data_IF_956869883218
#
_entry.id   IF_956869883218
#
_cell.length_a   1.000
_cell.length_b   1.000
_cell.length_c   1.000
_cell.angle_alpha   90.00
_cell.angle_beta   90.00
_cell.angle_gamma   90.00
#
_symmetry.space_group_name_H-M   'P 1'
#
loop_
_entity.id
_entity.type
_entity.pdbx_description
1 polymer ?
#
# COMPACT_ATOMS: atom_id res chain seq x y z
N UNK A 1 -26.16 -6.27 12.26
CA UNK A 1 -25.11 -6.90 12.29
C UNK A 1 -23.75 -7.09 13.45
N UNK A 2 -23.16 -6.08 14.18
CA UNK A 2 -22.39 -5.50 14.68
C UNK A 2 -22.89 -6.17 16.16
N UNK A 3 -23.83 -5.64 16.26
CA UNK A 3 -24.60 -6.26 17.70
C UNK A 3 -24.64 -7.62 17.68
N UNK A 4 -25.14 -8.44 16.45
CA UNK A 4 -25.06 -10.01 16.24
C UNK A 4 -23.59 -10.32 16.94
N UNK A 5 -22.45 -10.11 16.41
CA UNK A 5 -21.19 -10.00 16.44
C UNK A 5 -20.61 -10.52 17.68
N UNK A 6 -20.51 -8.88 18.15
CA UNK A 6 -20.21 -8.51 19.38
C UNK A 6 -20.76 -9.04 20.47
N UNK A 7 -21.91 -10.14 20.34
CA UNK A 7 -22.82 -10.76 21.83
C UNK A 7 -22.89 -12.19 21.18
N UNK A 8 -22.49 -12.44 20.70
CA UNK A 8 -22.72 -13.98 20.01
C UNK A 8 -21.99 -14.81 21.12
N UNK A 9 -21.33 -14.57 21.76
CA UNK A 9 -20.43 -15.16 22.73
C UNK A 9 -21.00 -15.72 23.83
N UNK A 10 -22.24 -14.19 24.29
CA UNK A 10 -22.61 -14.00 25.68
C UNK A 10 -23.74 -15.29 26.21
N UNK A 11 -23.62 -16.02 27.25
CA UNK A 11 -24.43 -16.96 27.29
C UNK A 11 -26.44 -17.06 27.41
N UNK A 12 -26.18 -15.68 27.26
CA UNK A 12 -27.53 -15.50 27.22
C UNK A 12 -28.25 -15.29 25.93
N UNK A 13 -27.34 -15.20 25.01
CA UNK A 13 -27.26 -14.55 23.73
C UNK A 13 -27.31 -15.97 22.67
N UNK A 14 -26.30 -16.87 23.22
CA UNK A 14 -25.62 -17.87 22.25
C UNK A 14 -26.45 -18.74 21.98
N UNK A 15 -27.93 -19.11 22.61
CA UNK A 15 -28.36 -20.07 21.67
C UNK A 15 -29.58 -19.56 20.52
N UNK A 16 -30.01 -18.35 21.25
CA UNK A 16 -30.48 -17.36 19.85
C UNK A 16 -29.53 -16.83 18.52
N UNK A 17 -28.72 -16.70 18.97
CA UNK A 17 -27.44 -16.55 17.75
C UNK A 17 -26.82 -17.40 16.86
N UNK A 18 -26.23 -18.54 17.53
CA UNK A 18 -25.99 -19.38 16.86
C UNK A 18 -26.23 -20.34 15.89
N UNK A 19 -27.88 -19.93 15.57
CA UNK A 19 -28.15 -20.46 14.32
C UNK A 19 -27.96 -19.04 13.29
N UNK A 20 -27.41 -18.01 13.76
CA UNK A 20 -27.31 -16.84 12.35
C UNK A 20 -26.07 -16.55 12.16
N UNK A 21 -25.13 -17.12 13.26
CA UNK A 21 -23.37 -17.32 12.75
C UNK A 21 -23.25 -18.54 11.48
N UNK A 22 -23.23 -18.18 10.43
CA UNK A 22 -23.22 -18.69 9.38
C UNK A 22 -22.67 -18.29 8.18
N UNK A 23 -22.44 -18.57 6.93
CA UNK A 23 -22.12 -18.20 5.42
C UNK A 23 -22.79 -16.82 5.40
N UNK A 24 -23.88 -16.66 5.13
CA UNK A 24 -25.16 -15.96 4.45
C UNK A 24 -24.92 -14.80 5.83
N UNK A 25 -24.25 -15.08 7.05
CA UNK A 25 -24.33 -13.67 8.00
C UNK A 25 -22.90 -13.00 7.27
N UNK A 26 -22.05 -13.97 7.13
CA UNK A 26 -20.62 -13.08 6.90
C UNK A 26 -20.86 -12.54 5.09
N UNK A 27 -22.00 -13.04 4.23
CA UNK A 27 -22.32 -12.14 3.08
C UNK A 27 -22.82 -11.01 3.82
N UNK A 28 -24.05 -10.71 4.23
CA UNK A 28 -24.28 -9.45 4.92
C UNK A 28 -23.17 -8.53 5.54
N UNK A 29 -22.12 -9.23 6.23
CA UNK A 29 -21.33 -8.25 7.11
C UNK A 29 -20.32 -7.94 5.75
N UNK A 30 -19.75 -8.40 4.84
CA UNK A 30 -19.24 -8.17 3.79
C UNK A 30 -19.77 -7.46 2.79
N UNK A 31 -21.25 -7.19 2.59
CA UNK A 31 -22.02 -5.98 1.55
C UNK A 31 -22.15 -4.71 2.69
N UNK A 32 -22.37 -5.27 3.76
CA UNK A 32 -22.32 -3.93 4.67
C UNK A 32 -21.03 -2.77 4.60
N UNK A 33 -20.14 -3.93 4.69
CA UNK A 33 -18.40 -3.11 4.79
C UNK A 33 -18.84 -2.29 3.44
N UNK A 34 -18.65 -2.92 2.87
CA UNK A 34 -18.87 -2.21 1.34
C UNK A 34 -19.21 -1.27 0.95
N UNK A 35 -20.62 -1.10 1.44
CA UNK A 35 -21.75 -0.35 1.14
C UNK A 35 -21.13 1.10 2.56
N UNK A 36 -20.12 0.63 3.72
CA UNK A 36 -20.34 1.97 4.50
C UNK A 36 -18.60 1.96 3.94
N UNK A 37 -17.52 1.36 3.15
CA UNK A 37 -16.36 2.00 2.92
C UNK A 37 -17.15 2.81 1.72
N UNK A 38 -18.17 3.00 1.23
CA UNK A 38 -18.46 3.44 -0.72
C UNK A 38 -19.04 4.97 0.04
N UNK A 39 -19.57 4.71 1.43
CA UNK A 39 -20.48 6.19 1.85
C UNK A 39 -19.67 7.25 2.97
N UNK A 40 -18.32 6.88 3.64
CA UNK A 40 -17.86 7.32 4.43
C UNK A 40 -16.07 7.51 4.05
N UNK A 41 -16.32 8.50 3.04
CA UNK A 41 -14.67 8.84 2.68
C UNK A 41 -13.62 9.11 3.91
N UNK A 42 -14.40 9.29 5.10
CA UNK A 42 -13.44 10.03 6.13
C UNK A 42 -13.27 9.39 7.85
N UNK A 43 -13.63 8.24 7.75
CA UNK A 43 -13.83 7.35 8.75
C UNK A 43 -13.05 5.91 8.21
N UNK A 44 -11.44 6.63 8.96
CA UNK A 44 -10.48 4.90 8.96
C UNK A 44 -10.60 3.62 8.95
N UNK A 45 -11.89 3.48 10.05
CA UNK A 45 -12.48 2.12 10.79
C UNK A 45 -13.78 2.20 10.59
N UNK A 46 -14.35 0.57 9.71
CA UNK A 46 -15.65 0.11 9.70
C UNK A 46 -15.70 -1.43 11.25
N UNK A 47 -16.25 -0.56 11.89
CA UNK A 47 -16.54 -1.26 13.32
C UNK A 47 -16.54 -2.81 12.78
N UNK A 48 -17.35 -3.53 11.96
CA UNK A 48 -17.80 -4.72 11.36
C UNK A 48 -16.19 -5.08 10.79
N UNK A 49 -15.51 -4.25 9.85
CA UNK A 49 -14.47 -4.88 9.37
C UNK A 49 -12.97 -5.44 10.48
N UNK A 50 -12.84 -4.06 11.81
CA UNK A 50 -12.62 -4.65 12.84
C UNK A 50 -12.39 -5.53 13.62
N UNK A 51 -14.07 -5.94 13.76
CA UNK A 51 -14.46 -6.89 14.73
C UNK A 51 -14.25 -8.22 13.94
N UNK A 52 -14.53 -8.64 12.33
CA UNK A 52 -13.82 -9.64 11.59
C UNK A 52 -12.73 -9.99 11.68
N UNK A 53 -11.80 -8.73 12.00
CA UNK A 53 -10.10 -9.16 12.05
C UNK A 53 -10.01 -9.27 12.84
N UNK A 54 -10.33 -8.80 14.72
CA UNK A 54 -9.50 -9.13 15.85
C UNK A 54 -10.46 -10.09 16.04
N UNK A 55 -11.39 -10.78 15.58
CA UNK A 55 -12.16 -12.51 16.17
C UNK A 55 -11.79 -13.43 15.64
N UNK A 56 -10.19 -14.39 15.74
CA UNK A 56 -10.08 -15.25 15.25
C UNK A 56 -10.77 -16.52 15.55
N UNK A 57 -11.83 -16.83 16.32
CA UNK A 57 -12.72 -17.70 16.45
C UNK A 57 -13.88 -17.56 15.40
N UNK A 58 -14.26 -16.10 14.75
CA UNK A 58 -15.66 -15.94 14.18
C UNK A 58 -15.36 -16.90 12.97
N UNK A 59 -14.41 -16.68 11.72
CA UNK A 59 -14.46 -16.90 10.37
C UNK A 59 -14.52 -18.38 10.83
N UNK A 60 -13.37 -19.34 11.93
CA UNK A 60 -13.75 -20.64 11.86
C UNK A 60 -15.28 -21.17 11.86
N UNK A 61 -15.72 -20.39 12.98
CA UNK A 61 -17.26 -21.38 13.08
C UNK A 61 -18.22 -21.15 12.55
N UNK A 62 -18.15 -19.68 11.29
CA UNK A 62 -18.45 -19.37 9.79
C UNK A 62 -18.42 -20.35 9.19
N UNK A 63 -17.37 -20.48 8.72
CA UNK A 63 -16.55 -21.40 7.71
C UNK A 63 -17.16 -22.87 8.12
N UNK A 64 -16.75 -23.18 9.45
CA UNK A 64 -17.59 -24.50 9.78
C UNK A 64 -18.64 -24.99 9.63
N UNK A 65 -19.68 -24.27 9.47
CA UNK A 65 -20.99 -24.04 8.98
C UNK A 65 -21.54 -24.31 7.36
N UNK A 66 -20.77 -24.17 6.90
CA UNK A 66 -20.75 -23.53 5.07
C UNK A 66 -20.03 -24.79 4.22
N UNK A 67 -20.14 -24.84 2.80
CA UNK A 67 -19.50 -25.63 1.49
C UNK A 67 -18.21 -25.38 1.42
N UNK A 68 -17.66 -25.45 0.73
CA UNK A 68 -16.07 -25.47 -0.39
C UNK A 68 -16.81 -24.66 -0.69
N UNK A 69 -17.55 -24.42 -1.96
CA UNK A 69 -18.21 -23.50 -2.59
C UNK A 69 -18.19 -22.10 -2.46
N UNK A 70 -19.20 -22.22 -1.06
CA UNK A 70 -19.97 -21.29 -0.36
C UNK A 70 -18.15 -20.44 0.24
N UNK A 71 -17.28 -20.84 0.93
CA UNK A 71 -15.84 -20.13 1.25
C UNK A 71 -14.81 -20.03 -0.23
N UNK A 72 -14.83 -20.24 -0.89
CA UNK A 72 -14.65 -19.43 -2.37
C UNK A 72 -15.40 -18.28 -2.69
N UNK A 73 -16.52 -18.41 -2.89
CA UNK A 73 -17.42 -17.05 -3.15
C UNK A 73 -17.37 -15.71 -1.61
N UNK A 74 -17.07 -16.40 -0.38
CA UNK A 74 -16.63 -15.18 0.50
C UNK A 74 -15.25 -15.35 0.37
N UNK A 75 -14.36 -16.06 0.02
CA UNK A 75 -13.13 -15.57 0.04
C UNK A 75 -12.64 -14.67 -1.47
N UNK A 76 -13.39 -14.68 -2.65
CA UNK A 76 -13.30 -13.37 -3.33
C UNK A 76 -14.04 -12.46 -3.19
N UNK A 77 -15.27 -12.49 -2.68
CA UNK A 77 -15.99 -11.72 -2.22
C UNK A 77 -14.99 -10.52 -0.79
N UNK A 78 -14.68 -11.30 -0.22
CA UNK A 78 -13.15 -10.73 1.02
C UNK A 78 -12.31 -9.69 -0.20
N UNK A 79 -11.81 -10.56 -1.26
CA UNK A 79 -10.68 -9.70 -2.31
C UNK A 79 -11.35 -8.90 -2.69
N UNK A 80 -12.19 -8.65 -3.14
CA UNK A 80 -12.57 -7.84 -3.83
C UNK A 80 -13.60 -6.25 -2.90
N UNK A 81 -13.51 -6.24 -1.56
CA UNK A 81 -14.63 -5.69 -0.71
C UNK A 81 -13.21 -4.67 -0.37
N UNK A 82 -13.70 -2.96 -0.63
CA UNK A 82 -13.13 -2.12 -0.79
C UNK A 82 -12.82 -1.60 0.67
N UNK A 83 -13.70 -2.35 1.83
CA UNK A 83 -13.69 -1.72 3.33
C UNK A 83 -12.42 -3.07 3.91
N UNK A 84 -11.65 -3.45 3.44
CA UNK A 84 -11.08 -4.25 4.14
C UNK A 84 -9.21 -3.42 3.53
N UNK A 85 -8.66 -3.33 4.37
CA UNK A 85 -7.06 -3.21 4.31
C UNK A 85 -6.34 -4.82 3.66
N UNK A 86 -5.50 -4.39 2.95
CA UNK A 86 -4.87 -5.36 2.02
C UNK A 86 -4.00 -6.53 3.55
N UNK A 87 -3.60 -6.00 4.74
CA UNK A 87 -3.09 -6.58 6.04
C UNK A 87 -4.08 -7.69 5.99
N UNK A 88 -5.08 -6.96 6.54
CA UNK A 88 -6.26 -7.58 7.05
C UNK A 88 -7.09 -8.60 6.16
N UNK A 89 -7.48 -8.10 4.71
CA UNK A 89 -7.15 -9.39 3.54
C UNK A 89 -6.58 -10.93 3.38
N UNK A 90 -5.58 -10.58 3.61
CA UNK A 90 -4.64 -11.58 3.70
C UNK A 90 -4.48 -12.24 4.83
N UNK A 91 -4.72 -11.06 6.16
CA UNK A 91 -5.24 -12.05 7.88
C UNK A 91 -6.46 -13.06 7.79
N UNK A 92 -7.60 -12.68 6.87
CA UNK A 92 -8.73 -13.13 7.00
C UNK A 92 -8.32 -14.53 5.70
N UNK A 93 -8.12 -14.09 4.97
CA UNK A 93 -7.75 -14.91 3.67
C UNK A 93 -6.98 -15.93 4.68
N UNK A 94 -5.45 -16.57 5.05
CA UNK A 94 -5.32 -17.14 5.60
C UNK A 94 -5.59 -18.02 6.26
N UNK A 95 -6.98 -17.39 7.15
CA UNK A 95 -7.86 -18.39 7.67
C UNK A 95 -8.89 -19.38 7.21
N UNK A 96 -9.43 -18.37 5.96
CA UNK A 96 -9.98 -19.49 4.73
C UNK A 96 -9.50 -20.18 4.19
N UNK A 97 -7.95 -20.02 3.53
CA UNK A 97 -7.19 -21.52 3.37
C UNK A 97 -6.59 -22.46 4.94
N UNK A 98 -6.85 -21.64 5.78
CA UNK A 98 -6.43 -23.08 6.76
C UNK A 98 -7.50 -23.70 7.18
N UNK A 99 -8.78 -23.48 6.33
CA UNK A 99 -9.97 -24.22 6.58
C UNK A 99 -10.34 -25.02 5.36
N UNK A 100 -9.68 -24.22 4.10
CA UNK A 100 -10.06 -24.76 2.83
C UNK A 100 -8.65 -24.60 1.47
N UNK A 101 -7.98 -25.22 2.32
CA UNK A 101 -7.10 -25.07 0.99
C UNK A 101 -7.01 -24.98 -0.05
N UNK A 102 -7.80 -25.31 -1.09
CA UNK A 102 -7.96 -25.61 -2.73
C UNK A 102 -8.45 -24.10 -2.64
N UNK A 103 -8.63 -22.64 -1.51
CA UNK A 103 -8.60 -21.56 -1.68
C UNK A 103 -6.89 -20.99 -2.56
N UNK A 104 -5.95 -21.70 -1.91
CA UNK A 104 -4.95 -21.09 -2.33
C UNK A 104 -4.62 -21.35 -3.57
N UNK A 105 -4.88 -21.98 -4.87
CA UNK A 105 -4.60 -21.93 -5.77
C UNK A 105 -5.60 -20.79 -6.69
N UNK A 106 -6.92 -20.88 -6.17
CA UNK A 106 -7.53 -19.47 -6.71
C UNK A 106 -6.99 -18.02 -6.30
N UNK A 107 -6.13 -17.64 -5.13
CA UNK A 107 -5.33 -16.49 -4.65
C UNK A 107 -3.47 -16.71 -5.20
N UNK A 108 -3.36 -17.82 -5.43
CA UNK A 108 -1.87 -17.91 -6.39
C UNK A 108 -2.35 -18.19 -8.27
N UNK A 109 -3.70 -18.23 -8.66
CA UNK A 109 -3.91 -17.78 -9.79
C UNK A 109 -4.16 -16.72 -10.66
N UNK A 110 -3.35 -15.45 -10.37
CA UNK A 110 -2.94 -14.35 -10.56
C UNK A 110 -1.57 -14.11 -10.57
N UNK A 111 -0.76 -15.04 -10.55
CA UNK A 111 0.67 -14.77 -9.98
C UNK A 111 1.23 -16.05 -10.25
N UNK A 112 1.16 -16.63 -11.27
CA UNK A 112 2.03 -18.21 -11.03
C UNK A 112 3.28 -17.96 -12.28
N UNK A 113 4.26 -17.77 -11.65
CA UNK A 113 6.04 -18.78 -11.73
C UNK A 113 6.42 -18.89 -10.71
N UNK A 114 6.51 -20.72 -10.72
CA UNK A 114 7.15 -21.07 -9.42
C UNK A 114 8.88 -21.31 -10.03
N UNK A 115 9.55 -20.76 -8.90
CA UNK A 115 10.15 -21.65 -7.73
C UNK A 115 11.14 -20.81 -6.51
N UNK A 116 11.35 -22.02 -5.85
CA UNK A 116 12.42 -21.88 -4.88
C UNK A 116 12.62 -21.04 -3.71
N UNK A 117 13.11 -22.04 -2.14
CA UNK A 117 13.15 -21.72 -1.50
C UNK A 117 14.72 -20.30 -1.40
N UNK A 118 13.92 -19.54 -0.02
CA UNK A 118 14.93 -18.21 0.35
C UNK A 118 15.50 -17.08 -0.38
N UNK A 119 14.67 -15.94 -0.47
CA UNK A 119 14.73 -15.10 0.14
C UNK A 119 13.76 -13.90 -0.06
N UNK A 120 13.37 -13.14 1.47
CA UNK A 120 12.72 -12.18 1.55
C UNK A 120 12.34 -11.05 0.24
N UNK A 121 11.80 -11.48 -0.71
CA UNK A 121 11.58 -10.63 -1.68
C UNK A 121 9.78 -10.41 -1.85
N UNK A 122 10.29 -8.97 -1.05
CA UNK A 122 9.15 -8.30 -1.29
C UNK A 122 7.96 -8.34 -2.57
N UNK A 123 6.73 -9.25 -2.12
CA UNK A 123 5.48 -9.03 -2.62
C UNK A 123 4.79 -7.85 -1.52
N UNK A 124 5.42 -6.79 -1.12
CA UNK A 124 4.46 -6.23 -0.39
C UNK A 124 4.13 -4.75 -0.62
N UNK A 125 3.04 -3.98 -1.18
CA UNK A 125 2.79 -2.68 -1.64
C UNK A 125 3.16 -1.64 -0.92
N UNK A 126 4.60 -2.02 -0.01
CA UNK A 126 4.80 -1.10 1.40
C UNK A 126 5.96 -0.25 0.41
N UNK A 127 6.04 0.93 0.90
CA UNK A 127 7.35 1.93 0.61
C UNK A 127 8.54 2.14 0.93
N UNK A 128 9.67 1.45 0.66
CA UNK A 128 11.06 2.25 1.86
C UNK A 128 11.12 3.37 1.27
N UNK A 129 11.09 4.23 2.33
CA UNK A 129 11.36 5.24 2.63
C UNK A 129 12.31 6.03 4.02
N UNK A 130 12.90 6.62 3.18
CA UNK A 130 13.74 7.25 4.43
C UNK A 130 13.07 7.88 5.40
N UNK A 131 13.44 8.04 7.23
CA UNK A 131 12.50 8.52 8.02
C UNK A 131 12.59 10.41 7.26
N UNK A 132 14.18 11.03 6.95
CA UNK A 132 13.85 12.45 6.68
C UNK A 132 12.44 12.76 5.65
N UNK A 133 12.39 11.75 4.21
CA UNK A 133 11.65 12.09 3.31
C UNK A 133 9.81 11.31 4.21
N UNK A 134 10.24 10.34 5.02
CA UNK A 134 8.88 10.27 5.48
C UNK A 134 8.48 11.70 6.38
N UNK A 135 8.54 11.75 7.30
CA UNK A 135 8.81 13.41 7.83
C UNK A 135 8.20 14.21 7.23
N UNK A 136 8.94 14.92 5.59
CA UNK A 136 8.61 16.16 5.13
C UNK A 136 7.31 15.55 4.24
N UNK A 137 6.58 14.27 3.72
CA UNK A 137 5.71 14.04 2.97
C UNK A 137 4.40 13.79 4.50
N UNK A 138 4.47 13.80 5.94
CA UNK A 138 3.82 14.35 6.89
C UNK A 138 3.70 15.54 7.18
N UNK A 139 4.66 16.23 7.02
CA UNK A 139 4.54 17.77 7.10
C UNK A 139 3.44 17.95 5.89
N UNK A 140 3.59 18.08 4.93
CA UNK A 140 3.11 18.53 3.47
C UNK A 140 1.57 17.95 3.76
N UNK A 141 1.32 16.88 4.13
CA UNK A 141 -0.21 16.36 4.53
C UNK A 141 -0.45 17.00 5.58
N UNK A 142 0.33 17.68 6.56
CA UNK A 142 -0.49 18.35 7.39
C UNK A 142 -1.04 19.67 7.25
N UNK A 143 0.33 20.38 6.21
CA UNK A 143 0.16 21.71 5.52
C UNK A 143 -1.16 21.72 4.42
N UNK A 144 -1.76 20.71 4.18
CA UNK A 144 -2.49 20.80 3.48
C UNK A 144 -3.97 20.61 3.92
N UNK A 145 -3.85 19.89 5.09
CA UNK A 145 -5.26 19.68 5.92
C UNK A 145 -5.17 20.28 6.88
N UNK A 146 -4.47 21.65 7.48
CA UNK A 146 -4.62 22.43 8.72
C UNK A 146 -4.56 23.78 7.67
N UNK A 147 -4.23 24.05 6.65
CA UNK A 147 -3.69 25.49 5.92
C UNK A 147 -4.67 25.27 4.66
N UNK A 148 -4.14 24.46 3.69
CA UNK A 148 -4.88 25.14 2.14
C UNK A 148 -6.26 24.41 2.21
N UNK A 149 -6.63 23.42 2.41
CA UNK A 149 -8.32 22.89 2.46
C UNK A 149 -9.14 24.33 2.91
N UNK A 150 -9.04 24.16 4.39
CA UNK A 150 -9.51 25.23 5.48
C UNK A 150 -9.55 26.71 4.14
N UNK A 151 -8.08 26.92 3.86
CA UNK A 151 -8.12 28.61 3.17
C UNK A 151 -8.97 28.26 2.16
N UNK A 152 -9.29 27.06 1.24
CA UNK A 152 -9.71 26.87 -0.27
C UNK A 152 -11.19 26.98 0.49
N UNK A 153 -11.77 26.60 1.17
CA UNK A 153 -13.13 26.44 1.44
C UNK A 153 -13.29 27.70 2.49
N UNK A 154 -12.98 28.75 2.98
CA UNK A 154 -13.11 30.12 2.86
C UNK A 154 -13.44 30.93 1.52
N UNK A 155 -12.04 30.69 0.81
CA UNK A 155 -12.42 30.96 -0.72
C UNK A 155 -13.68 30.76 -1.69
N UNK A 156 -14.17 30.03 -1.62
CA UNK A 156 -15.38 28.84 -2.11
C UNK A 156 -16.77 30.07 -1.32
N UNK A 157 -16.61 29.88 -0.08
CA UNK A 157 -17.52 30.68 0.60
C UNK A 157 -17.78 32.18 0.05
N UNK A 158 -16.39 32.83 0.00
CA UNK A 158 -16.78 34.36 0.18
C UNK A 158 -16.98 34.21 -1.93
N UNK A 159 -16.46 33.72 -2.91
CA UNK A 159 -16.98 33.81 -3.78
C UNK A 159 -18.34 33.07 -4.17
N UNK A 160 -19.00 32.27 -3.22
CA UNK A 160 -20.61 32.31 -3.38
C UNK A 160 -21.29 33.12 -3.21
N UNK A 161 -20.74 34.59 -1.96
CA UNK A 161 -21.20 35.83 -1.76
C UNK A 161 -21.75 36.42 -2.81
N UNK A 162 -21.07 36.30 -3.91
CA UNK A 162 -20.50 37.69 -4.87
C UNK A 162 -21.82 37.07 -6.07
N UNK A 163 -22.86 36.24 -5.60
CA UNK A 163 -24.27 36.35 -6.50
C UNK A 163 -23.73 35.01 -7.73
N UNK A 164 -24.66 35.63 -8.86
CA UNK A 164 -24.93 34.52 -9.47
C UNK A 164 -23.91 33.12 -9.92
N UNK A 165 -23.88 31.72 -9.31
CA UNK A 165 -22.92 30.99 -9.14
C UNK A 165 -22.80 29.99 -10.42
N UNK A 166 -23.56 30.24 -11.34
CA UNK A 166 -23.40 29.94 -12.90
C UNK A 166 -22.50 30.98 -14.02
N UNK A 167 -22.29 31.63 -13.66
CA UNK A 167 -21.46 32.38 -14.52
C UNK A 167 -19.70 32.59 -13.51
N UNK A 168 -19.83 32.55 -11.86
CA UNK A 168 -19.11 33.04 -11.37
C UNK A 168 -17.41 32.12 -11.43
N UNK A 169 -16.29 32.69 -12.46
CA UNK A 169 -15.40 31.72 -12.76
C UNK A 169 -14.62 31.60 -11.39
N UNK A 170 -14.19 32.40 -10.33
CA UNK A 170 -13.72 32.20 -9.07
C UNK A 170 -14.06 31.32 -8.42
N UNK A 171 -15.85 31.04 -8.20
CA UNK A 171 -16.34 30.30 -7.64
C UNK A 171 -15.57 28.57 -8.11
N UNK A 172 -16.13 28.51 -9.81
CA UNK A 172 -15.70 27.46 -10.54
C UNK A 172 -14.00 27.00 -10.24
N UNK A 173 -13.74 27.48 -10.34
CA UNK A 173 -11.80 28.05 -10.41
C UNK A 173 -11.47 27.37 -9.10
N UNK A 174 -12.44 27.60 -7.67
CA UNK A 174 -12.07 27.66 -6.12
C UNK A 174 -12.24 25.64 -6.13
N UNK A 175 -13.67 25.59 -6.62
CA UNK A 175 -13.65 24.11 -6.41
C UNK A 175 -13.15 23.31 -7.37
N UNK A 176 -12.53 23.50 -8.63
CA UNK A 176 -11.49 22.93 -8.74
C UNK A 176 -10.20 22.43 -8.22
N UNK A 177 -10.00 23.70 -7.88
CA UNK A 177 -8.53 23.43 -6.98
C UNK A 177 -9.07 22.85 -5.57
N UNK A 178 -10.38 23.03 -4.50
CA UNK A 178 -10.81 21.81 -4.04
C UNK A 178 -10.74 20.61 -4.49
N UNK A 179 -11.29 20.03 -5.62
CA UNK A 179 -10.94 19.12 -6.30
C UNK A 179 -9.29 17.90 -5.87
N UNK A 180 -8.58 18.98 -6.56
CA UNK A 180 -6.86 18.90 -6.84
C UNK A 180 -6.32 18.53 -4.87
N UNK A 181 -6.79 19.34 -4.28
CA UNK A 181 -6.56 19.51 -2.95
C UNK A 181 -6.65 18.35 -2.38
N UNK A 182 -7.78 18.03 -2.57
CA UNK A 182 -8.70 16.48 -1.94
C UNK A 182 -8.22 15.11 -2.59
N UNK A 183 -7.83 15.15 -3.76
CA UNK A 183 -6.95 14.34 -4.76
C UNK A 183 -5.90 14.51 -3.96
N UNK A 184 -5.05 15.25 -3.86
CA UNK A 184 -3.82 15.29 -3.50
C UNK A 184 -3.99 14.69 -1.91
N UNK A 185 -4.81 15.27 -0.68
CA UNK A 185 -4.38 14.29 0.14
C UNK A 185 -4.54 13.11 0.21
N UNK A 186 -6.09 12.37 -0.09
CA UNK A 186 -6.07 11.64 -0.50
C UNK A 186 -4.89 10.12 -0.91
N UNK A 187 -4.39 10.63 -2.21
CA UNK A 187 -2.76 9.81 -2.32
C UNK A 187 -1.75 9.92 -1.29
N UNK A 188 -1.46 11.07 -0.70
CA UNK A 188 -0.54 11.26 0.33
C UNK A 188 -0.93 10.88 1.51
N UNK A 189 -2.27 10.56 1.86
CA UNK A 189 -2.79 9.53 2.73
C UNK A 189 -2.46 8.01 2.64
N UNK A 190 -2.78 7.58 1.49
CA UNK A 190 -2.43 6.30 0.93
C UNK A 190 -0.94 6.12 0.87
N UNK A 191 -0.23 6.41 0.77
CA UNK A 191 1.41 6.54 0.22
C UNK A 191 1.71 6.30 1.51
N UNK A 192 1.74 7.21 2.76
CA UNK A 192 2.09 7.49 3.54
C UNK A 192 1.74 6.15 4.51
N UNK A 193 0.51 5.53 4.61
CA UNK A 193 -0.34 4.29 5.31
C UNK A 193 0.70 2.60 4.59
N UNK A 194 1.34 2.78 3.06
CA UNK A 194 1.86 2.27 2.81
C UNK A 194 3.72 2.08 2.79
N UNK A 195 3.94 3.32 3.52
CA UNK A 195 5.49 3.78 3.37
C UNK A 195 6.03 3.04 4.91
N UNK A 196 7.61 2.77 4.53
CA UNK A 196 8.20 1.98 6.04
C UNK A 196 8.82 2.93 6.10
N UNK A 197 9.22 3.45 7.02
CA UNK A 197 10.65 4.86 7.12
C UNK A 197 11.45 3.79 7.61
N UNK A 198 12.87 3.83 7.07
CA UNK A 198 14.35 3.26 6.72
C UNK A 198 15.44 4.00 7.35
N UNK A 199 16.70 4.31 8.44
CA UNK A 199 17.69 4.46 8.02
C UNK A 199 18.87 3.75 7.41
N UNK A 200 18.64 3.11 6.74
CA UNK A 200 19.04 2.28 5.62
C UNK A 200 20.40 1.09 6.74
N UNK A 201 20.50 1.17 8.17
CA UNK A 201 21.19 0.47 8.96
C UNK A 201 21.37 -1.10 8.86
N UNK A 202 20.09 -1.99 8.02
CA UNK A 202 20.22 -3.22 7.72
C UNK A 202 20.48 -3.64 5.98
N UNK A 203 21.20 -2.50 5.42
CA UNK A 203 21.39 -2.67 3.80
C UNK A 203 22.72 -3.48 3.56
N UNK A 204 22.36 -4.24 2.90
CA UNK A 204 22.70 -5.31 2.54
C UNK A 204 24.79 -5.04 2.25
N UNK A 205 25.58 -5.71 2.40
CA UNK A 205 26.85 -5.17 2.08
C UNK A 205 27.47 -6.08 0.82
N UNK A 206 26.91 -7.26 0.50
CA UNK A 206 27.39 -8.59 -0.28
C UNK A 206 26.99 -8.07 -1.55
N UNK A 207 25.32 -7.57 -1.94
CA UNK A 207 24.66 -7.06 -3.28
C UNK A 207 24.41 -5.97 -2.88
N UNK A 208 23.61 -5.33 -4.07
CA UNK A 208 23.10 -3.68 -4.36
C UNK A 208 21.89 -4.43 -3.53
N UNK A 209 21.06 -3.34 -2.40
CA UNK A 209 19.67 -3.01 -1.89
C UNK A 209 19.34 -1.83 -1.74
N UNK A 210 18.50 -1.53 -1.11
CA UNK A 210 18.05 -0.48 -0.52
C UNK A 210 19.23 0.17 0.25
N UNK A 211 19.41 1.53 0.82
CA UNK A 211 20.60 1.80 1.21
C UNK A 211 22.24 1.94 0.67
N UNK A 212 22.39 1.28 -0.72
CA UNK A 212 23.38 0.59 -1.27
C UNK A 212 24.61 2.12 -2.23
N UNK A 213 25.80 2.34 -1.91
CA UNK A 213 26.60 2.99 -2.81
C UNK A 213 27.10 2.48 -4.21
N UNK A 214 26.65 2.59 -5.17
CA UNK A 214 27.17 1.44 -6.52
C UNK A 214 27.60 2.30 -7.01
N UNK A 215 29.28 1.92 -7.63
CA UNK A 215 30.23 2.36 -8.56
C UNK A 215 30.34 1.49 -9.92
N UNK A 216 29.78 2.40 -10.78
CA UNK A 216 29.42 1.61 -11.91
C UNK A 216 30.36 2.02 -13.22
N UNK A 217 30.45 1.07 -14.16
CA UNK A 217 31.77 1.83 -15.23
C UNK A 217 30.84 1.42 -16.42
N UNK A 218 30.59 2.53 -17.25
CA UNK A 218 30.16 2.34 -18.67
C UNK A 218 31.07 1.54 -19.75
N UNK A 219 30.83 0.00 -19.84
CA UNK A 219 31.28 -0.65 -21.08
C UNK A 219 31.62 0.19 -22.46
N UNK A 220 30.99 0.91 -22.78
CA UNK A 220 31.32 1.77 -23.94
C UNK A 220 32.33 2.55 -24.03
N UNK A 221 32.80 3.09 -22.84
CA UNK A 221 33.87 4.54 -22.84
C UNK A 221 34.66 4.54 -21.74
N UNK A 222 34.07 3.69 -20.83
CA UNK A 222 34.81 3.55 -19.69
C UNK A 222 34.61 4.27 -18.67
N UNK A 223 33.85 5.26 -18.66
CA UNK A 223 33.80 5.99 -17.72
C UNK A 223 32.61 5.92 -16.57
N UNK A 224 32.81 6.05 -15.34
CA UNK A 224 32.47 5.62 -13.81
C UNK A 224 31.65 6.59 -13.41
N UNK A 225 30.80 6.09 -12.54
CA UNK A 225 29.44 7.20 -12.08
C UNK A 225 29.20 6.10 -10.69
N UNK A 226 29.00 7.26 -9.82
CA UNK A 226 28.42 6.39 -8.41
C UNK A 226 27.33 6.96 -8.63
N UNK A 227 26.02 6.49 -7.83
CA UNK A 227 24.93 6.97 -7.55
C UNK A 227 24.69 5.61 -6.51
N UNK A 228 23.98 6.73 -5.12
CA UNK A 228 23.30 5.88 -4.00
C UNK A 228 21.40 5.75 -4.13
N UNK A 229 20.92 4.40 -4.12
CA UNK A 229 20.12 3.73 -4.15
C UNK A 229 19.14 4.02 -2.89
N UNK A 230 18.87 4.73 -2.48
CA UNK A 230 17.49 5.13 -1.60
C UNK A 230 16.44 4.19 -1.75
N UNK A 231 15.20 4.88 -0.71
CA UNK A 231 13.70 5.27 -1.02
C UNK A 231 13.29 5.40 -1.79
N UNK A 232 11.74 5.45 -1.86
CA UNK A 232 11.02 5.61 -2.70
C UNK A 232 10.89 7.47 -3.26
N UNK A 233 10.84 7.82 -1.75
CA UNK A 233 10.65 9.12 -2.31
C UNK A 233 12.19 10.03 -1.69
N UNK A 234 13.10 9.49 -1.95
CA UNK A 234 14.69 9.76 -1.66
C UNK A 234 15.36 10.52 -3.15
N UNK A 235 14.74 10.15 -3.93
CA UNK A 235 15.26 10.73 -5.50
C UNK A 235 16.24 11.78 -5.69
N UNK A 236 17.04 12.06 -5.96
CA UNK A 236 18.34 13.57 -6.00
C UNK A 236 18.71 13.19 -6.83
N UNK A 237 18.63 13.83 -7.95
CA UNK A 237 19.75 13.87 -9.53
C UNK A 237 20.59 14.58 -9.17
N UNK A 238 20.66 15.80 -8.47
CA UNK A 238 21.37 16.44 -8.06
C UNK A 238 22.99 15.75 -7.83
N UNK A 239 22.45 14.87 -6.85
CA UNK A 239 22.84 14.52 -5.80
C UNK A 239 23.52 13.05 -6.08
N UNK A 240 23.14 12.54 -7.21
CA UNK A 240 23.68 11.14 -7.74
C UNK A 240 22.57 10.03 -6.89
N UNK A 241 21.82 10.74 -6.46
CA UNK A 241 20.72 9.62 -5.37
C UNK A 241 19.44 9.18 -6.30
N UNK A 242 19.28 7.85 -6.43
CA UNK A 242 18.28 7.16 -7.00
C UNK A 242 17.25 6.24 -5.86
N UNK A 243 16.19 6.42 -6.64
CA UNK A 243 14.85 5.96 -5.55
C UNK A 243 14.96 4.35 -6.42
N UNK A 244 15.27 2.95 -5.59
CA UNK A 244 14.95 1.62 -6.01
C UNK A 244 14.15 1.81 -6.55
N UNK A 245 12.68 2.40 -6.94
CA UNK A 245 11.46 2.19 -8.31
C UNK A 245 11.92 2.91 -9.62
N UNK A 246 13.14 3.47 -9.69
CA UNK A 246 13.53 3.88 -11.16
C UNK A 246 13.57 2.68 -11.87
N UNK A 247 13.98 2.41 -13.25
CA UNK A 247 14.02 1.43 -14.17
C UNK A 247 15.99 0.95 -13.87
N UNK A 248 16.29 1.80 -13.40
CA UNK A 248 17.90 1.57 -12.82
C UNK A 248 18.03 0.84 -11.88
N UNK A 249 17.28 1.46 -10.69
CA UNK A 249 17.19 1.16 -9.48
C UNK A 249 16.90 -0.28 -9.57
N UNK A 250 15.70 -0.89 -9.94
CA UNK A 250 15.22 -2.13 -10.09
C UNK A 250 15.58 -2.90 -10.71
N UNK A 251 16.98 -2.25 -11.82
CA UNK A 251 17.62 -3.43 -12.47
C UNK A 251 18.73 -3.89 -11.42
N UNK A 252 19.23 -2.90 -10.64
CA UNK A 252 20.85 -2.55 -9.69
C UNK A 252 20.20 -3.65 -8.43
N UNK A 253 19.00 -3.79 -8.31
CA UNK A 253 18.69 -4.71 -6.67
C UNK A 253 19.27 -5.70 -7.10
N UNK A 254 19.46 -6.25 -6.33
CA UNK A 254 20.09 -7.94 -5.96
C UNK A 254 21.25 -7.94 -6.69
N UNK A 255 22.15 -7.30 -7.53
CA UNK A 255 23.22 -7.37 -8.51
C UNK A 255 24.10 -7.46 -7.50
N UNK A 256 25.37 -7.79 -7.58
CA UNK A 256 26.52 -7.74 -7.06
C UNK A 256 27.62 -7.70 -7.86
N UNK A 257 29.04 -6.95 -7.13
CA UNK A 257 30.10 -6.36 -7.87
C UNK A 257 30.34 -7.32 -8.86
N UNK A 258 31.03 -6.51 -9.89
CA UNK A 258 31.19 -7.56 -11.43
C UNK A 258 30.58 -7.42 -12.08
N UNK A 259 29.05 -8.25 -11.95
CA UNK A 259 27.66 -7.92 -12.71
C UNK A 259 27.44 -7.04 -13.52
N UNK A 260 26.94 -6.84 -14.68
CA UNK A 260 26.85 -6.30 -15.79
C UNK A 260 24.97 -5.96 -15.58
N UNK A 261 24.50 -5.08 -15.57
CA UNK A 261 23.39 -4.28 -15.91
C UNK A 261 22.78 -3.46 -16.83
N UNK A 262 21.95 -3.32 -18.00
CA UNK A 262 21.61 -3.10 -18.73
C UNK A 262 20.51 -2.25 -18.82
N UNK A 263 20.66 -0.57 -19.16
CA UNK A 263 19.63 0.27 -19.43
C UNK A 263 19.12 0.44 -21.12
N UNK A 264 17.71 0.82 -21.07
CA UNK A 264 17.13 1.67 -22.55
C UNK A 264 16.81 2.54 -22.18
N UNK A 265 17.59 3.39 -22.25
CA UNK A 265 16.98 4.82 -22.68
C UNK A 265 16.79 5.75 -24.11
N UNK A 266 15.48 5.52 -24.33
CA UNK A 266 15.18 5.84 -25.50
C UNK A 266 15.71 5.07 -27.02
N UNK A 267 15.41 4.14 -26.70
CA UNK A 267 16.26 2.74 -27.91
C UNK A 267 17.94 3.35 -27.91
N UNK A 268 18.55 4.04 -26.94
CA UNK A 268 19.87 3.32 -26.57
C UNK A 268 19.94 2.65 -25.50
N UNK A 269 20.83 1.06 -25.97
CA UNK A 269 20.92 0.45 -24.85
C UNK A 269 22.50 0.94 -23.96
N UNK A 270 22.76 0.84 -23.70
CA UNK A 270 24.14 1.33 -22.26
C UNK A 270 23.92 -0.58 -21.32
N UNK A 271 25.05 -0.57 -21.39
CA UNK A 271 25.90 -1.31 -20.02
C UNK A 271 26.98 -0.86 -19.39
N UNK A 272 26.50 -1.20 -18.39
CA UNK A 272 26.65 -0.87 -16.67
C UNK A 272 27.51 -1.89 -16.26
N UNK A 273 28.56 -2.24 -16.04
CA UNK A 273 29.67 -2.77 -14.97
C UNK A 273 29.23 -2.02 -13.66
N UNK A 274 28.88 -2.92 -12.32
CA UNK A 274 28.91 -3.01 -10.89
C UNK A 274 30.58 -3.42 -10.34
N UNK A 275 31.43 -2.11 -10.15
CA UNK A 275 32.91 -2.22 -10.02
C UNK A 275 33.47 -2.31 -8.56
N UNK A 276 31.86 -1.37 -7.54
CA UNK A 276 32.25 -1.24 -6.33
C UNK A 276 30.73 -0.79 -5.56
N UNK A 277 30.68 -1.47 -4.39
CA UNK A 277 29.42 -1.51 -3.56
C UNK A 277 29.88 -1.09 -1.95
N UNK A 278 29.47 -0.04 -0.88
CA UNK A 278 29.14 0.07 -0.11
C UNK A 278 27.78 0.60 0.50
N UNK A 279 27.82 0.68 1.71
CA UNK A 279 26.48 1.02 2.75
C UNK A 279 26.30 2.59 2.88
N UNK A 280 25.64 3.37 2.44
CA UNK A 280 25.44 4.75 2.38
C UNK A 280 25.72 5.16 3.83
N UNK A 281 25.38 4.69 4.43
CA UNK A 281 25.34 4.86 6.22
C UNK A 281 27.12 4.67 6.60
N UNK A 282 27.93 3.84 5.98
CA UNK A 282 29.25 4.00 6.04
C UNK A 282 30.33 4.88 5.47
N UNK A 283 29.47 6.13 4.68
CA UNK A 283 30.39 7.37 4.57
C UNK A 283 29.21 8.40 4.89
N UNK A 284 28.87 8.40 6.52
CA UNK A 284 28.27 9.67 6.63
C UNK A 284 28.82 10.06 7.92
#
# INVERSE_FOLDING_TARGET
LLWILKFRELAKFKDLLGGLIGPRLLTAVFSAIDYESLQNVTTRRIPLAEILSDDKELLPEILGKGTEENAKDLAQALLLNPGFEDLSKRSLLARFIKRYPEIQSMVDGEDDSPSSESTSVVTDDSLIVSQASYDRKIADLEELTKEKIPANSLAIEAARELGDLRENAEYQSAKDEQKLLLARQSELQGDIMRAKPTDFTDAPSDSVGIGSVVSLIDQANGESQKYVVLGAWDSDPDNDVLSYLTPLGQKLLTKKIGEIVETEVEGNVQSWKIEGLSRWVDGK
#
